data_IF_877072679904
#
_entry.id   IF_877072679904
#
_cell.length_a   1.000
_cell.length_b   1.000
_cell.length_c   1.000
_cell.angle_alpha   90.00
_cell.angle_beta   90.00
_cell.angle_gamma   90.00
#
_symmetry.space_group_name_H-M   'P 1'
#
loop_
_entity.id
_entity.type
_entity.pdbx_description
1 polymer ?
#
# COMPACT_ATOMS: atom_id res chain seq x y z
N UNK A 1 -24.00 -28.30 -0.96
CA UNK A 1 -22.54 -29.00 -1.40
C UNK A 1 -22.29 -28.27 -2.02
N UNK A 2 -22.05 -27.52 -3.18
CA UNK A 2 -20.89 -26.92 -3.71
C UNK A 2 -20.37 -25.49 -3.31
N UNK A 3 -21.27 -24.60 -2.87
CA UNK A 3 -20.85 -23.51 -2.20
C UNK A 3 -20.26 -24.22 -0.80
N UNK A 4 -20.47 -24.95 -0.31
CA UNK A 4 -19.97 -24.97 1.14
C UNK A 4 -18.70 -25.83 1.36
N UNK A 5 -18.22 -26.91 -0.09
CA UNK A 5 -16.75 -26.84 -0.34
C UNK A 5 -15.89 -25.75 -0.48
N UNK A 6 -16.81 -24.79 -1.40
CA UNK A 6 -15.22 -23.62 -1.83
C UNK A 6 -15.91 -22.50 -0.32
N UNK A 7 -16.46 -22.28 0.33
CA UNK A 7 -16.07 -21.82 1.21
C UNK A 7 -15.51 -22.15 2.52
N UNK A 8 -15.58 -23.73 2.80
CA UNK A 8 -14.63 -24.13 3.64
C UNK A 8 -13.23 -23.88 3.15
N UNK A 9 -12.91 -24.39 2.12
CA UNK A 9 -11.19 -24.00 1.72
C UNK A 9 -10.82 -22.61 1.74
N UNK A 10 -11.89 -21.77 1.44
CA UNK A 10 -11.70 -20.33 1.29
C UNK A 10 -11.27 -20.15 3.11
N UNK A 11 -12.48 -20.48 4.20
CA UNK A 11 -12.03 -20.43 5.24
C UNK A 11 -10.59 -20.94 6.20
N UNK A 12 -10.37 -21.68 5.68
CA UNK A 12 -9.10 -22.76 5.94
C UNK A 12 -7.89 -21.75 5.62
N UNK A 13 -7.48 -21.33 4.06
CA UNK A 13 -7.17 -20.23 3.56
C UNK A 13 -6.76 -18.93 4.34
N UNK A 14 -8.06 -18.60 5.00
CA UNK A 14 -8.35 -17.18 5.54
C UNK A 14 -7.73 -17.72 6.84
N UNK A 15 -7.81 -18.64 7.89
CA UNK A 15 -7.45 -18.58 8.91
C UNK A 15 -6.00 -19.14 9.00
N UNK A 16 -5.39 -19.71 8.05
CA UNK A 16 -4.04 -20.12 7.72
C UNK A 16 -3.25 -18.76 7.59
N UNK A 17 -3.79 -18.13 6.71
CA UNK A 17 -3.43 -15.98 6.84
C UNK A 17 -3.80 -15.54 8.24
N UNK A 18 -4.62 -15.86 8.99
CA UNK A 18 -4.95 -14.65 10.01
C UNK A 18 -3.87 -15.37 10.82
N UNK A 19 -3.15 -16.88 11.18
CA UNK A 19 -2.33 -17.49 11.77
C UNK A 19 -0.82 -17.15 10.98
N UNK A 20 -0.45 -16.89 9.99
CA UNK A 20 0.61 -16.36 9.40
C UNK A 20 0.84 -15.21 10.11
N UNK A 21 0.03 -14.14 9.90
CA UNK A 21 -0.35 -12.62 10.15
C UNK A 21 -0.11 -12.42 12.12
N UNK A 22 -0.80 -13.18 12.46
CA UNK A 22 -0.47 -13.26 14.17
C UNK A 22 1.22 -13.35 14.48
N UNK A 23 1.69 -14.47 13.66
CA UNK A 23 3.41 -15.00 14.02
C UNK A 23 4.12 -13.88 13.57
N UNK A 24 3.73 -13.31 12.34
CA UNK A 24 4.83 -12.03 11.83
C UNK A 24 4.49 -10.78 13.50
N UNK A 25 3.13 -10.88 13.48
CA UNK A 25 2.94 -9.48 15.02
C UNK A 25 3.74 -9.83 16.32
N UNK A 26 3.62 -11.02 16.33
CA UNK A 26 5.22 -11.62 17.37
C UNK A 26 5.83 -11.60 17.22
N UNK A 27 6.85 -11.76 16.22
CA UNK A 27 8.42 -11.88 15.49
C UNK A 27 8.28 -10.32 15.69
N UNK A 28 7.22 -9.05 15.00
CA UNK A 28 7.69 -7.77 15.28
C UNK A 28 7.53 -7.45 16.29
N UNK A 29 6.61 -6.95 17.14
CA UNK A 29 6.89 -6.72 18.68
C UNK A 29 7.92 -7.06 19.66
N UNK A 30 8.54 -8.47 19.18
CA UNK A 30 9.49 -9.19 20.02
C UNK A 30 10.55 -8.27 20.11
N UNK A 31 10.71 -7.44 18.65
CA UNK A 31 11.85 -6.40 18.29
C UNK A 31 12.25 -5.55 19.60
N UNK A 32 10.62 -4.79 20.11
CA UNK A 32 10.64 -4.17 21.18
C UNK A 32 10.49 -2.76 20.14
N UNK A 33 11.01 -2.18 19.03
CA UNK A 33 10.61 -1.29 17.82
C UNK A 33 9.12 -1.15 17.36
N UNK A 34 8.69 -2.28 16.77
CA UNK A 34 7.58 -1.94 16.16
C UNK A 34 6.04 -1.42 17.08
N UNK A 35 6.13 -0.39 16.21
CA UNK A 35 4.80 0.60 17.10
C UNK A 35 3.75 0.80 16.50
N UNK A 36 3.75 0.22 15.29
CA UNK A 36 2.15 0.18 14.37
C UNK A 36 1.77 -0.88 13.29
N UNK A 37 0.77 -0.89 13.14
CA UNK A 37 0.30 -2.04 11.80
C UNK A 37 -0.74 -1.18 11.09
N UNK A 38 -0.15 -1.31 9.96
CA UNK A 38 -1.13 -1.45 8.64
C UNK A 38 -1.94 -2.62 8.86
N UNK A 39 -3.22 -2.54 8.52
CA UNK A 39 -4.06 -4.10 8.08
C UNK A 39 -4.48 -3.83 6.21
N UNK A 40 -4.11 -4.70 6.00
CA UNK A 40 -5.05 -4.65 4.41
C UNK A 40 -5.35 -6.05 4.39
N UNK A 41 -7.28 -5.91 4.23
CA UNK A 41 -8.13 -6.58 3.85
C UNK A 41 -8.79 -6.74 3.12
N UNK A 42 -8.02 -5.64 1.56
CA UNK A 42 -9.09 -5.46 0.56
C UNK A 42 -9.31 -7.01 -0.03
N UNK A 43 -8.92 -7.83 0.08
CA UNK A 43 -9.17 -8.89 -1.01
C UNK A 43 -10.34 -9.51 0.08
N UNK A 44 -10.89 -9.18 1.13
CA UNK A 44 -12.24 -9.74 1.68
C UNK A 44 -13.11 -8.79 1.26
N UNK A 45 -13.46 -7.71 0.82
CA UNK A 45 -14.28 -7.28 0.22
C UNK A 45 -15.19 -7.64 -0.82
N UNK A 46 -16.69 -7.52 -0.39
CA UNK A 46 -17.40 -8.25 -1.22
C UNK A 46 -18.25 -7.05 -2.34
N UNK A 47 -17.88 -6.61 -3.13
CA UNK A 47 -18.13 -5.79 -3.85
C UNK A 47 -19.13 -5.98 -4.48
N UNK A 48 -19.85 -7.81 -4.60
CA UNK A 48 -21.41 -8.02 -5.23
C UNK A 48 -22.35 -7.04 -5.10
N UNK A 49 -22.30 -6.66 -3.39
CA UNK A 49 -23.17 -5.73 -2.80
C UNK A 49 -23.65 -4.68 -3.26
N UNK A 50 -22.73 -3.75 -4.18
CA UNK A 50 -22.86 -2.98 -4.65
C UNK A 50 -23.91 -2.55 -6.26
N UNK A 51 -24.02 -4.41 -6.44
CA UNK A 51 -24.52 -4.22 -8.11
C UNK A 51 -26.22 -4.77 -7.86
N UNK A 52 -27.01 -3.47 -7.75
CA UNK A 52 -28.36 -3.48 -8.12
C UNK A 52 -29.20 -4.77 -8.60
N UNK A 53 -28.38 -5.17 -9.41
CA UNK A 53 -28.96 -5.99 -10.96
C UNK A 53 -28.41 -7.92 -10.10
N UNK A 54 -27.80 -7.84 -9.00
CA UNK A 54 -27.56 -9.22 -8.63
C UNK A 54 -27.80 -8.65 -7.30
N UNK A 55 -28.02 -7.55 -6.71
CA UNK A 55 -28.49 -7.49 -5.34
C UNK A 55 -29.68 -6.64 -5.08
N UNK A 56 -30.90 -6.94 -5.49
CA UNK A 56 -31.96 -5.90 -5.45
C UNK A 56 -32.11 -5.83 -3.75
N UNK A 57 -32.74 -4.18 -3.47
CA UNK A 57 -32.64 -4.15 -1.86
C UNK A 57 -33.74 -4.47 -1.25
N UNK A 58 -34.68 -5.41 -2.00
CA UNK A 58 -35.13 -6.31 -0.53
C UNK A 58 -34.26 -7.50 -0.39
N UNK A 59 -33.70 -8.33 -1.15
CA UNK A 59 -32.56 -8.90 -0.67
C UNK A 59 -31.33 -8.61 0.11
N UNK A 60 -30.58 -6.86 -0.24
CA UNK A 60 -29.74 -6.20 0.48
C UNK A 60 -30.35 -6.31 1.77
N UNK A 61 -31.53 -5.98 2.12
CA UNK A 61 -32.34 -5.70 3.52
C UNK A 61 -32.42 -7.40 4.33
N UNK A 62 -32.87 -8.02 3.90
CA UNK A 62 -32.69 -9.76 4.65
C UNK A 62 -31.14 -9.76 4.40
N UNK A 63 -30.40 -9.69 3.93
CA UNK A 63 -29.05 -9.83 4.01
C UNK A 63 -28.41 -9.46 5.38
N UNK A 64 -28.48 -7.92 5.16
CA UNK A 64 -28.38 -7.13 6.26
C UNK A 64 -28.81 -7.62 7.82
N UNK A 65 -30.13 -7.67 7.89
CA UNK A 65 -30.80 -7.90 9.20
C UNK A 65 -30.05 -9.56 9.61
N UNK A 66 -29.63 -10.72 8.62
CA UNK A 66 -29.50 -11.77 8.62
C UNK A 66 -27.89 -12.30 9.45
N UNK A 67 -27.18 -11.07 8.70
CA UNK A 67 -25.39 -10.86 8.93
C UNK A 67 -25.23 -10.58 10.14
N UNK A 68 -25.75 -9.32 9.96
CA UNK A 68 -25.67 -8.49 11.45
C UNK A 68 -26.21 -9.17 12.97
N UNK A 69 -27.36 -9.19 12.89
CA UNK A 69 -28.40 -9.85 13.62
C UNK A 69 -28.82 -8.72 15.01
N UNK A 70 -28.75 -8.80 16.30
CA UNK A 70 -28.65 -7.35 17.03
C UNK A 70 -28.17 -6.28 16.63
N UNK A 71 -26.77 -6.22 16.48
CA UNK A 71 -26.13 -4.87 15.71
C UNK A 71 -26.59 -4.56 14.22
N UNK A 72 -27.40 -4.94 13.93
CA UNK A 72 -28.26 -4.22 12.65
C UNK A 72 -28.39 -2.86 13.32
N UNK A 73 -29.38 -2.67 14.29
CA UNK A 73 -30.17 -1.49 14.30
C UNK A 73 -28.40 -0.38 14.92
N UNK A 74 -27.35 -0.96 15.10
CA UNK A 74 -26.41 -0.40 16.21
C UNK A 74 -25.70 0.65 14.60
N UNK A 75 -25.05 -0.34 13.65
CA UNK A 75 -24.51 0.00 12.32
C UNK A 75 -25.54 1.00 11.84
N UNK A 76 -27.01 1.08 11.68
CA UNK A 76 -27.53 2.12 11.42
C UNK A 76 -27.70 3.30 12.01
N UNK A 77 -27.08 2.75 13.00
CA UNK A 77 -27.12 4.37 13.97
C UNK A 77 -26.01 5.26 13.52
N UNK A 78 -24.90 4.29 13.48
CA UNK A 78 -23.85 4.68 13.45
C UNK A 78 -23.21 5.95 12.48
N UNK A 79 -24.36 5.59 11.67
CA UNK A 79 -24.18 6.75 10.86
C UNK A 79 -26.05 7.06 10.83
N UNK A 80 -26.25 8.14 10.69
CA UNK A 80 -27.75 8.37 10.64
C UNK A 80 -28.38 8.43 9.31
N UNK A 81 -29.07 8.06 8.86
CA UNK A 81 -29.55 8.33 7.74
C UNK A 81 -30.21 9.89 7.38
N UNK A 82 -30.11 10.24 6.35
CA UNK A 82 -30.00 11.79 5.51
C UNK A 82 -29.61 12.29 6.85
N UNK A 83 -28.81 12.53 7.63
CA UNK A 83 -27.94 13.37 8.52
C UNK A 83 -27.05 14.24 7.65
N UNK A 84 -26.96 14.92 7.19
CA UNK A 84 -26.20 15.83 6.31
C UNK A 84 -24.26 16.27 7.01
N UNK A 85 -23.65 15.50 6.80
CA UNK A 85 -22.15 15.68 7.85
C UNK A 85 -21.54 16.80 6.18
N UNK A 86 -21.27 18.10 6.50
CA UNK A 86 -20.39 18.60 5.79
C UNK A 86 -19.26 18.80 6.67
N UNK A 87 -18.10 18.35 5.96
CA UNK A 87 -16.57 18.56 6.02
C UNK A 87 -15.60 19.33 5.43
N UNK A 88 -15.33 20.01 5.89
CA UNK A 88 -14.50 21.17 5.12
C UNK A 88 -15.05 21.71 3.35
N UNK A 89 -14.80 20.76 2.69
CA UNK A 89 -15.22 21.18 1.37
C UNK A 89 -16.08 20.27 0.81
N UNK A 90 -16.69 19.33 1.51
CA UNK A 90 -17.88 18.23 0.81
C UNK A 90 -18.55 17.88 1.67
N UNK A 91 -20.21 17.87 1.24
CA UNK A 91 -20.89 17.75 2.29
C UNK A 91 -21.68 16.10 1.81
N UNK A 92 -22.09 15.12 2.99
CA UNK A 92 -22.33 13.69 2.42
C UNK A 92 -22.99 13.17 4.01
N UNK A 93 -24.10 12.52 2.82
CA UNK A 93 -25.54 11.58 3.72
C UNK A 93 -25.17 10.61 3.22
N UNK A 94 -25.88 9.75 3.31
CA UNK A 94 -26.44 8.60 3.52
C UNK A 94 -27.60 7.98 3.32
N UNK A 95 -28.46 7.21 2.40
CA UNK A 95 -29.72 6.59 2.56
C UNK A 95 -29.07 4.76 3.58
N UNK A 96 -30.30 4.46 3.94
CA UNK A 96 -29.92 3.12 4.70
C UNK A 96 -29.58 2.26 3.59
N UNK A 97 -30.71 2.14 2.37
CA UNK A 97 -29.80 1.37 1.48
C UNK A 97 -28.40 1.36 1.03
N UNK A 98 -27.64 2.55 1.08
CA UNK A 98 -26.04 2.69 0.78
C UNK A 98 -25.17 2.17 1.98
N UNK A 99 -25.91 1.95 3.53
CA UNK A 99 -25.64 2.16 4.63
C UNK A 99 -25.75 0.45 4.66
N UNK A 100 -26.43 -0.19 4.19
CA UNK A 100 -26.70 -1.74 4.26
C UNK A 100 -25.88 -2.58 3.07
N UNK A 101 -25.49 -1.35 2.05
CA UNK A 101 -24.60 -2.10 1.22
C UNK A 101 -23.39 -1.94 1.82
N UNK A 102 -22.82 -0.91 2.29
CA UNK A 102 -21.88 -1.32 2.42
C UNK A 102 -21.81 -1.68 3.67
N UNK A 103 -22.09 -1.98 4.87
CA UNK A 103 -22.09 -2.97 5.81
C UNK A 103 -21.63 -4.52 5.25
N UNK A 104 -22.55 -4.89 4.28
CA UNK A 104 -22.26 -5.83 3.60
C UNK A 104 -21.42 -6.04 2.75
N UNK A 105 -20.61 -5.30 2.33
CA UNK A 105 -19.55 -5.18 1.30
C UNK A 105 -18.16 -5.09 1.98
N UNK A 106 -18.20 -4.78 3.55
CA UNK A 106 -16.95 -4.33 4.26
C UNK A 106 -17.10 -5.23 5.36
N UNK A 107 -18.16 -5.79 5.46
CA UNK A 107 -18.39 -6.77 7.10
C UNK A 107 -16.92 -7.60 7.13
N UNK A 108 -16.62 -8.41 6.41
CA UNK A 108 -15.70 -9.92 6.55
C UNK A 108 -14.42 -9.01 6.54
N UNK A 109 -14.03 -7.92 5.87
CA UNK A 109 -12.70 -7.80 5.77
C UNK A 109 -12.77 -6.54 7.09
N UNK A 110 -13.73 -5.92 8.14
CA UNK A 110 -13.46 -4.98 9.35
C UNK A 110 -13.38 -5.88 10.25
N UNK A 111 -14.10 -7.47 10.15
CA UNK A 111 -13.77 -8.26 11.21
C UNK A 111 -12.26 -8.51 11.59
N UNK A 112 -11.92 -9.27 10.18
CA UNK A 112 -10.39 -9.30 10.00
C UNK A 112 -9.70 -8.67 10.74
N UNK A 113 -9.68 -7.50 10.62
CA UNK A 113 -9.36 -6.07 10.42
C UNK A 113 -8.89 -5.75 12.19
N UNK A 114 -10.29 -5.83 12.91
CA UNK A 114 -10.32 -5.91 14.00
C UNK A 114 -9.97 -7.38 15.10
N UNK A 115 -9.52 -8.11 14.88
CA UNK A 115 -9.25 -9.45 15.13
C UNK A 115 -7.96 -9.42 15.13
N UNK A 116 -6.97 -8.52 13.90
CA UNK A 116 -5.80 -8.17 13.91
C UNK A 116 -5.16 -7.29 14.82
N UNK A 117 -6.44 -5.97 14.67
CA UNK A 117 -5.71 -4.66 15.98
C UNK A 117 -6.24 -5.09 17.20
N UNK A 118 -7.09 -6.22 17.85
CA UNK A 118 -7.21 -6.27 19.20
C UNK A 118 -5.75 -7.61 19.93
N UNK A 119 -5.48 -8.02 18.73
CA UNK A 119 -4.54 -8.87 18.74
C UNK A 119 -3.18 -8.18 19.34
N UNK A 120 -2.73 -7.13 18.19
CA UNK A 120 -1.69 -6.30 18.74
C UNK A 120 -1.50 -5.37 19.30
N UNK A 121 -2.69 -4.89 19.63
CA UNK A 121 -3.23 -4.04 21.12
C UNK A 121 -2.99 -4.52 22.36
N UNK A 122 -2.95 -5.93 22.34
CA UNK A 122 -2.81 -6.75 23.73
C UNK A 122 -0.99 -6.68 23.49
N UNK A 123 -0.74 -7.47 22.32
CA UNK A 123 0.79 -7.83 22.24
C UNK A 123 1.81 -6.11 22.76
N UNK A 124 1.40 -5.20 22.41
CA UNK A 124 1.53 -3.96 22.84
C UNK A 124 1.16 -2.79 24.20
N UNK A 125 0.42 -3.75 24.44
CA UNK A 125 0.08 -3.00 26.03
C UNK A 125 -0.97 -1.41 25.16
N UNK A 126 -1.44 -0.97 24.34
CA UNK A 126 -2.27 -0.22 23.93
C UNK A 126 -1.52 0.62 23.25
N UNK A 127 -0.28 0.52 23.37
CA UNK A 127 0.76 1.82 22.93
C UNK A 127 1.06 1.23 21.49
N UNK A 128 0.47 2.12 20.28
CA UNK A 128 0.75 1.68 18.94
C UNK A 128 -0.17 2.86 18.13
N UNK A 129 0.01 2.72 16.91
CA UNK A 129 -0.59 3.48 15.93
C UNK A 129 -1.37 2.57 14.77
N UNK A 130 -2.72 2.74 14.50
CA UNK A 130 -3.42 1.27 13.79
C UNK A 130 -3.45 2.40 11.74
N UNK A 131 -2.94 1.76 11.15
CA UNK A 131 -3.72 2.14 9.89
C UNK A 131 -4.57 1.09 9.30
N UNK A 132 -5.34 1.58 8.54
CA UNK A 132 -6.77 0.78 7.91
C UNK A 132 -5.87 1.20 6.45
N UNK A 133 -5.91 0.05 5.63
CA UNK A 133 -5.72 -0.25 4.15
C UNK A 133 -6.89 -0.30 3.52
N UNK A 134 -6.85 0.43 2.53
CA UNK A 134 -8.18 0.41 1.62
C UNK A 134 -7.35 0.76 -0.15
N UNK A 135 -6.06 0.51 -0.11
CA UNK A 135 -5.54 1.19 -1.66
C UNK A 135 -4.79 -0.50 -2.30
N UNK A 136 -5.23 -1.47 -2.45
CA UNK A 136 -5.30 -2.50 -3.13
C UNK A 136 -6.47 -2.48 -3.71
N UNK A 137 -7.70 -1.64 -4.13
CA UNK A 137 -8.72 -2.06 -3.83
C UNK A 137 -8.82 -2.03 -5.65
N UNK A 138 -9.50 -2.64 -6.80
CA UNK A 138 -9.55 -2.39 -7.94
C UNK A 138 -10.23 -1.38 -8.47
N UNK A 139 -11.17 -0.58 -7.51
CA UNK A 139 -11.72 1.11 -7.62
C UNK A 139 -11.12 1.87 -6.82
N UNK A 140 -10.79 3.49 -7.46
CA UNK A 140 -10.71 4.23 -6.28
C UNK A 140 -11.96 4.12 -5.09
N UNK A 141 -11.40 5.11 -4.37
CA UNK A 141 -12.11 4.92 -2.92
C UNK A 141 -13.00 5.89 -2.93
N UNK A 142 -14.55 5.47 -2.88
CA UNK A 142 -15.53 6.24 -2.63
C UNK A 142 -15.56 7.28 -1.54
N UNK A 143 -15.58 8.20 -1.24
CA UNK A 143 -15.69 9.41 -0.08
C UNK A 143 -16.62 8.81 1.03
N UNK A 144 -17.45 8.54 0.44
CA UNK A 144 -19.02 7.62 1.33
C UNK A 144 -18.64 6.43 1.73
N UNK A 145 -17.63 5.33 1.05
CA UNK A 145 -17.25 4.64 1.27
C UNK A 145 -16.01 4.38 1.98
N UNK A 146 -15.34 5.30 2.47
CA UNK A 146 -13.73 5.97 3.29
C UNK A 146 -15.07 6.37 4.89
N UNK A 147 -16.05 7.30 4.71
CA UNK A 147 -16.40 7.85 5.77
C UNK A 147 -17.59 6.50 6.34
N UNK A 148 -18.03 5.72 5.24
CA UNK A 148 -18.50 4.22 6.10
C UNK A 148 -17.45 3.00 6.99
N UNK A 149 -16.47 3.04 6.61
CA UNK A 149 -15.48 2.21 7.31
C UNK A 149 -14.49 3.12 8.43
N UNK A 150 -14.13 4.42 7.96
CA UNK A 150 -14.22 5.05 9.56
C UNK A 150 -14.61 4.87 10.75
N UNK A 151 -16.26 4.90 10.35
CA UNK A 151 -16.94 5.14 11.35
C UNK A 151 -17.37 3.56 12.12
N UNK A 152 -17.65 2.36 10.90
CA UNK A 152 -17.50 1.36 11.82
C UNK A 152 -16.51 1.13 12.59
N UNK A 153 -15.39 1.11 11.98
CA UNK A 153 -13.69 1.11 13.13
C UNK A 153 -14.17 2.07 14.53
N UNK A 154 -14.51 3.08 14.30
CA UNK A 154 -14.70 3.92 15.56
C UNK A 154 -15.58 2.67 16.59
N UNK A 155 -17.03 2.79 15.92
CA UNK A 155 -18.11 1.77 16.25
C UNK A 155 -17.69 0.28 16.95
N UNK A 156 -16.32 -0.37 16.01
CA UNK A 156 -15.85 -1.32 17.05
C UNK A 156 -14.66 -1.04 17.82
N UNK A 157 -14.57 0.45 18.23
CA UNK A 157 -13.48 0.50 19.44
C UNK A 157 -12.11 0.60 18.55
N UNK A 158 -11.99 0.12 17.21
CA UNK A 158 -10.61 0.70 16.57
C UNK A 158 -10.18 2.27 16.32
N UNK A 159 -9.40 2.74 17.40
CA UNK A 159 -8.86 4.14 17.15
C UNK A 159 -7.50 4.00 15.53
N UNK A 160 -8.13 4.71 14.62
CA UNK A 160 -7.53 4.76 13.46
C UNK A 160 -6.80 5.90 13.11
N UNK A 161 -5.55 6.14 13.16
CA UNK A 161 -4.48 6.89 12.96
C UNK A 161 -4.37 7.71 11.54
N UNK A 162 -3.89 6.22 11.00
CA UNK A 162 -3.82 6.44 9.21
C UNK A 162 -4.59 5.50 8.50
N UNK A 163 -5.51 6.27 7.25
CA UNK A 163 -5.91 5.28 6.42
C UNK A 163 -5.12 5.85 5.23
N UNK A 164 -5.42 4.36 4.61
CA UNK A 164 -4.44 4.82 3.40
C UNK A 164 -5.85 4.09 1.55
N UNK A 165 -6.54 5.72 1.25
CA UNK A 165 -6.93 4.56 0.09
C UNK A 165 -6.55 4.76 -1.10
N UNK A 166 -7.10 3.93 -1.79
CA UNK A 166 -7.19 3.86 -3.26
C UNK A 166 -7.23 5.45 -4.05
N UNK A 167 -6.22 6.18 -4.11
CA UNK A 167 -6.29 7.81 -5.16
C UNK A 167 -5.99 7.16 -6.44
N UNK A 168 -5.23 6.27 -7.03
CA UNK A 168 -5.30 5.63 -8.48
C UNK A 168 -3.33 6.11 -8.33
N UNK A 169 -2.87 5.71 -7.33
CA UNK A 169 -1.55 5.88 -7.74
C UNK A 169 -1.17 4.26 -7.50
N UNK A 170 -0.16 3.83 -8.77
CA UNK A 170 0.48 2.24 -9.31
C UNK A 170 1.89 2.66 -9.12
N UNK A 171 2.02 1.04 -8.10
CA UNK A 171 3.25 0.97 -7.54
C UNK A 171 4.74 1.23 -8.50
N UNK A 172 5.37 1.69 -8.20
CA UNK A 172 6.65 2.01 -9.20
C UNK A 172 6.59 3.04 -10.63
N UNK A 173 5.42 3.50 -10.50
CA UNK A 173 4.85 4.50 -11.66
C UNK A 173 4.40 5.81 -11.32
N UNK A 174 5.24 6.84 -12.39
CA UNK A 174 4.54 8.06 -12.14
C UNK A 174 2.83 8.36 -12.15
N UNK A 175 2.16 9.30 -11.49
CA UNK A 175 0.85 9.20 -11.77
C UNK A 175 0.51 9.81 -13.29
N UNK A 176 -0.26 9.04 -13.94
CA UNK A 176 -0.75 9.17 -15.24
C UNK A 176 -2.04 10.10 -15.51
N UNK A 177 -2.73 10.43 -14.70
CA UNK A 177 -3.93 10.85 -14.53
C UNK A 177 -3.76 12.75 -14.27
N UNK A 178 -5.15 13.74 -14.12
CA UNK A 178 -4.93 14.75 -14.26
C UNK A 178 -4.61 15.08 -12.76
N UNK A 179 -3.60 15.97 -12.30
CA UNK A 179 -3.51 16.93 -11.18
C UNK A 179 -4.75 17.22 -10.59
N UNK A 180 -5.39 17.87 -11.05
CA UNK A 180 -6.27 18.42 -10.72
C UNK A 180 -7.66 17.36 -10.24
N UNK A 181 -7.54 16.60 -10.91
CA UNK A 181 -8.59 15.80 -10.10
C UNK A 181 -7.67 15.05 -9.33
N UNK A 182 -6.65 14.13 -9.37
CA UNK A 182 -6.24 14.04 -8.06
C UNK A 182 -6.08 14.96 -6.52
N UNK A 183 -6.08 15.94 -6.99
CA UNK A 183 -6.64 17.66 -6.26
C UNK A 183 -7.33 17.51 -5.44
N UNK A 184 -8.42 17.62 -6.07
CA UNK A 184 -9.78 17.32 -5.76
C UNK A 184 -10.04 15.61 -4.72
N UNK A 185 -9.59 14.85 -5.42
CA UNK A 185 -10.47 13.55 -4.78
C UNK A 185 -9.42 13.53 -3.51
N UNK A 186 -8.10 14.01 -3.39
CA UNK A 186 -7.46 13.92 -2.25
C UNK A 186 -7.98 15.17 -1.50
N UNK A 187 -8.52 16.46 -1.48
CA UNK A 187 -9.00 16.85 -0.87
C UNK A 187 -10.18 16.53 0.05
N UNK A 188 -11.00 16.13 -1.05
CA UNK A 188 -12.43 15.45 -0.04
C UNK A 188 -12.09 14.10 0.45
N UNK A 189 -11.40 13.03 0.24
CA UNK A 189 -10.75 11.76 1.22
C UNK A 189 -9.88 12.36 2.55
N UNK A 190 -9.21 13.49 2.65
CA UNK A 190 -8.68 14.18 3.66
C UNK A 190 -9.39 14.94 4.74
N UNK A 191 -10.60 15.35 4.35
CA UNK A 191 -11.73 16.35 4.56
C UNK A 191 -12.66 15.14 5.79
N UNK A 192 -12.68 13.61 4.95
CA UNK A 192 -13.44 12.79 5.61
C UNK A 192 -12.34 12.15 6.19
N UNK A 193 -11.00 11.96 5.81
CA UNK A 193 -10.32 11.53 7.34
C UNK A 193 -9.66 12.43 8.36
N UNK A 194 -9.86 13.48 8.40
CA UNK A 194 -9.95 14.37 9.45
C UNK A 194 -10.90 14.47 10.20
N UNK A 195 -12.28 14.54 9.61
CA UNK A 195 -13.41 14.17 10.92
C UNK A 195 -13.19 12.98 11.56
N UNK A 196 -12.73 12.17 11.40
CA UNK A 196 -12.33 11.18 12.52
C UNK A 196 -11.24 10.79 12.69
N UNK A 197 -10.43 12.14 12.95
CA UNK A 197 -8.71 12.61 13.46
C UNK A 197 -7.98 11.82 12.77
N UNK A 198 -7.96 10.98 11.81
CA UNK A 198 -7.41 10.33 10.86
C UNK A 198 -6.13 11.10 9.77
N UNK A 199 -5.30 10.53 9.37
CA UNK A 199 -4.07 11.36 8.61
C UNK A 199 -4.45 10.07 7.40
N UNK A 200 -4.15 10.94 5.76
CA UNK A 200 -4.62 9.75 5.02
C UNK A 200 -2.68 9.48 4.64
N UNK A 201 -2.13 8.34 4.74
CA UNK A 201 -1.12 7.59 3.90
C UNK A 201 -1.34 7.07 2.77
N UNK A 202 -0.52 7.88 1.79
CA UNK A 202 -0.14 7.69 0.32
C UNK A 202 0.56 6.28 0.13
N UNK A 203 0.50 5.19 0.22
CA UNK A 203 1.12 3.82 -0.89
C UNK A 203 1.41 4.11 -1.86
N UNK A 204 2.03 3.36 -2.12
CA UNK A 204 2.93 3.23 -3.74
C UNK A 204 3.36 4.75 -4.20
N UNK A 205 3.39 5.55 -2.88
CA UNK A 205 4.19 6.95 -3.21
C UNK A 205 5.83 7.60 -3.66
N UNK A 206 6.35 6.30 -3.51
CA UNK A 206 7.64 6.40 -3.83
C UNK A 206 8.81 7.08 -5.32
N UNK A 207 7.58 6.75 -6.36
CA UNK A 207 8.21 7.11 -7.48
C UNK A 207 7.40 7.84 -8.54
N UNK A 208 6.79 8.75 -7.44
CA UNK A 208 5.81 10.01 -8.02
C UNK A 208 7.15 11.40 -8.16
N UNK A 209 6.15 12.13 -9.42
CA UNK A 209 6.78 13.35 -9.51
C UNK A 209 6.60 14.43 -8.47
N UNK A 210 7.48 15.22 -8.68
CA UNK A 210 7.49 16.54 -7.91
C UNK A 210 6.32 17.58 -7.61
N UNK A 211 5.78 17.56 -8.95
CA UNK A 211 4.06 17.88 -9.41
C UNK A 211 2.86 16.84 -8.63
N UNK A 212 3.28 15.42 -8.59
CA UNK A 212 2.11 15.09 -7.71
C UNK A 212 2.26 14.92 -6.11
N UNK A 213 3.51 15.21 -5.53
CA UNK A 213 3.53 15.41 -4.23
C UNK A 213 3.50 16.70 -3.38
N UNK A 214 3.63 17.87 -4.28
CA UNK A 214 3.27 18.97 -4.42
C UNK A 214 1.28 18.85 -4.45
N UNK A 215 0.96 18.47 -5.50
CA UNK A 215 -0.48 18.21 -5.59
C UNK A 215 -1.24 17.68 -4.06
N UNK A 216 -0.73 16.89 -3.39
CA UNK A 216 -1.28 16.06 -2.20
C UNK A 216 -1.11 16.65 -1.19
N UNK A 217 0.37 17.01 -1.06
CA UNK A 217 0.63 17.66 -0.15
C UNK A 217 -0.46 19.38 0.20
N UNK A 218 -0.79 19.72 -0.86
CA UNK A 218 -1.80 21.36 -1.13
C UNK A 218 -3.40 20.37 -0.82
N UNK A 219 -3.53 19.23 -1.04
CA UNK A 219 -4.87 18.64 -0.75
C UNK A 219 -4.86 18.18 0.60
N UNK A 220 -3.99 17.67 0.98
CA UNK A 220 -4.00 17.67 2.37
C UNK A 220 -3.36 18.75 3.63
N UNK A 221 -3.32 19.42 3.24
CA UNK A 221 -2.94 20.81 3.62
C UNK A 221 -1.41 20.43 4.67
N UNK A 222 -0.92 20.19 3.91
CA UNK A 222 0.35 18.98 4.81
C UNK A 222 0.29 18.42 6.03
N UNK A 223 -1.01 18.31 6.30
CA UNK A 223 -1.04 16.89 6.97
C UNK A 223 -1.59 15.37 6.23
N UNK A 224 -0.20 15.10 6.17
CA UNK A 224 -0.39 13.53 5.37
C UNK A 224 1.05 12.85 5.94
N UNK A 225 1.03 11.55 5.77
CA UNK A 225 1.74 10.21 5.81
C UNK A 225 2.36 10.29 3.87
N UNK A 226 3.66 9.52 3.71
CA UNK A 226 4.06 9.15 2.60
C UNK A 226 4.86 7.74 2.67
N UNK A 227 4.44 6.41 2.41
CA UNK A 227 5.18 5.54 2.51
C UNK A 227 6.00 5.15 1.36
N UNK A 228 7.40 5.33 1.92
CA UNK A 228 8.64 4.85 0.88
C UNK A 228 9.79 3.83 1.57
N UNK A 229 9.93 2.91 0.51
CA UNK A 229 10.30 1.53 0.49
C UNK A 229 11.63 1.56 -0.39
N UNK A 230 10.86 1.11 -1.44
CA UNK A 230 11.79 0.64 -2.69
C UNK A 230 12.85 1.47 -3.32
N UNK A 231 12.41 2.67 -3.07
CA UNK A 231 13.22 3.63 -3.56
C UNK A 231 14.73 3.50 -3.27
N UNK A 232 14.85 3.52 -2.08
CA UNK A 232 16.15 3.47 -1.37
C UNK A 232 16.82 2.27 -1.50
N UNK A 233 16.36 0.87 -1.96
CA UNK A 233 17.33 -0.15 -2.66
C UNK A 233 17.50 0.34 -4.11
N UNK A 234 16.67 0.92 -4.58
CA UNK A 234 17.09 1.69 -6.12
C UNK A 234 18.38 2.50 -6.07
N UNK A 235 18.05 3.71 -4.86
CA UNK A 235 19.11 4.00 -4.52
C UNK A 235 20.53 3.41 -4.34
N UNK A 236 20.70 2.31 -3.50
CA UNK A 236 21.46 1.41 -3.71
C UNK A 236 22.11 0.97 -4.63
N UNK A 237 21.27 0.31 -5.85
CA UNK A 237 21.66 -0.08 -6.85
C UNK A 237 22.41 0.89 -7.70
N UNK A 238 21.74 2.33 -7.72
CA UNK A 238 22.83 3.07 -8.54
C UNK A 238 24.14 3.60 -8.43
N UNK A 239 24.24 3.14 -6.56
CA UNK A 239 25.57 3.43 -6.25
C UNK A 239 26.74 2.43 -6.75
N UNK A 240 25.83 1.26 -6.30
CA UNK A 240 26.90 0.12 -7.07
C UNK A 240 26.88 0.39 -8.34
N UNK A 241 26.01 0.70 -9.44
CA UNK A 241 26.34 0.81 -10.81
C UNK A 241 27.47 2.14 -10.83
N UNK A 242 27.12 3.32 -10.36
CA UNK A 242 28.22 3.81 -10.05
C UNK A 242 29.77 3.89 -9.79
N UNK A 243 29.94 3.02 -9.16
CA UNK A 243 31.31 2.40 -9.26
C UNK A 243 32.69 2.16 -10.50
N UNK A 244 33.63 2.54 -10.65
CA UNK A 244 34.06 2.20 -11.89
C UNK A 244 34.03 0.79 -12.07
N UNK A 245 33.74 0.50 -13.75
CA UNK A 245 33.85 -1.21 -14.06
C UNK A 245 35.34 -2.25 -13.86
N UNK A 246 34.83 -3.36 -13.53
CA UNK A 246 35.76 -3.83 -12.67
C UNK A 246 36.27 -4.05 -11.24
N UNK A 247 35.51 -2.76 -10.43
CA UNK A 247 35.09 -3.05 -9.26
C UNK A 247 34.35 -4.21 -8.41
N UNK A 248 34.08 -4.93 -7.17
CA UNK A 248 33.39 -5.63 -6.84
C UNK A 248 32.04 -5.20 -6.98
N UNK A 249 31.74 -3.77 -6.01
CA UNK A 249 30.25 -3.33 -6.47
C UNK A 249 29.60 -2.96 -7.59
N UNK A 250 30.58 -2.39 -8.99
CA UNK A 250 29.92 -2.97 -10.07
C UNK A 250 29.44 -4.19 -10.70
N UNK A 251 30.32 -5.30 -10.25
CA UNK A 251 30.19 -6.38 -10.88
C UNK A 251 28.92 -7.01 -10.17
N UNK A 252 28.62 -6.55 -8.90
CA UNK A 252 27.47 -7.32 -8.15
C UNK A 252 26.14 -6.87 -8.59
N UNK A 253 26.13 -5.21 -8.94
CA UNK A 253 25.10 -4.72 -9.79
C UNK A 253 24.91 -5.36 -11.57
N UNK A 254 25.83 -5.47 -11.69
CA UNK A 254 25.85 -6.11 -13.13
C UNK A 254 25.01 -7.58 -12.93
N UNK A 255 25.75 -8.41 -12.37
CA UNK A 255 25.44 -9.40 -11.91
C UNK A 255 23.40 -9.81 -11.35
N UNK A 256 23.16 -8.39 -10.48
CA UNK A 256 21.67 -8.48 -9.79
C UNK A 256 20.99 -7.94 -11.29
N UNK A 257 21.47 -7.13 -11.85
CA UNK A 257 20.95 -6.57 -13.34
C UNK A 257 20.57 -8.01 -14.44
N UNK A 258 21.52 -9.00 -14.54
CA UNK A 258 21.44 -10.15 -15.08
C UNK A 258 20.11 -10.97 -14.68
N UNK A 259 20.50 -11.20 -13.25
CA UNK A 259 19.33 -12.27 -12.56
C UNK A 259 17.79 -11.58 -12.82
N UNK A 260 17.87 -10.28 -12.56
CA UNK A 260 16.93 -9.61 -12.60
C UNK A 260 16.17 -10.06 -14.35
N UNK A 261 16.99 -9.64 -15.23
CA UNK A 261 16.51 -10.08 -16.59
C UNK A 261 15.97 -11.29 -16.46
N UNK A 262 16.36 -12.21 -16.15
CA UNK A 262 16.56 -13.53 -16.63
C UNK A 262 15.26 -13.78 -15.63
N UNK A 263 14.95 -13.29 -14.76
CA UNK A 263 13.67 -13.03 -13.87
C UNK A 263 12.34 -12.48 -14.72
N UNK A 264 12.69 -11.36 -15.05
CA UNK A 264 11.31 -11.18 -15.76
C UNK A 264 11.32 -11.47 -16.85
N UNK A 265 12.41 -12.51 -18.15
CA UNK A 265 12.21 -13.30 -18.45
C UNK A 265 11.38 -14.64 -18.26
N UNK A 266 10.98 -15.08 -17.23
CA UNK A 266 10.06 -16.00 -16.88
C UNK A 266 9.13 -15.56 -16.38
N UNK A 267 9.22 -14.43 -15.64
CA UNK A 267 7.57 -13.54 -15.51
C UNK A 267 6.69 -13.42 -17.16
N UNK A 268 7.60 -13.18 -18.34
CA UNK A 268 6.72 -12.66 -19.10
C UNK A 268 6.26 -13.80 -20.08
N UNK A 269 7.08 -15.11 -19.57
CA UNK A 269 6.52 -16.61 -19.99
C UNK A 269 5.67 -17.44 -19.41
N UNK A 270 5.26 -16.68 -17.84
CA UNK A 270 3.97 -17.40 -16.97
C UNK A 270 2.91 -16.28 -17.54
N UNK A 271 3.00 -15.16 -18.27
CA UNK A 271 1.76 -14.48 -18.82
C UNK A 271 1.97 -13.24 -18.51
N UNK A 272 2.79 -13.01 -17.66
CA UNK A 272 3.31 -10.98 -16.93
C UNK A 272 3.27 -10.08 -17.88
N UNK A 273 2.30 -9.67 -18.21
CA UNK A 273 2.25 -8.43 -19.26
C UNK A 273 3.07 -7.22 -19.54
N UNK A 274 3.37 -6.92 -18.06
CA UNK A 274 4.44 -6.12 -17.69
C UNK A 274 5.80 -6.31 -18.36
N UNK A 275 5.89 -7.58 -17.73
CA UNK A 275 7.54 -8.05 -17.80
C UNK A 275 7.81 -8.06 -19.19
N UNK A 276 6.79 -8.76 -20.70
CA UNK A 276 6.49 -8.75 -21.67
C UNK A 276 6.80 -7.56 -22.17
N UNK A 277 6.08 -6.22 -21.89
CA UNK A 277 6.04 -4.92 -22.58
C UNK A 277 7.89 -4.13 -22.29
N UNK A 278 8.18 -4.56 -20.76
CA UNK A 278 9.69 -4.34 -20.72
C UNK A 278 10.67 -4.53 -21.01
N UNK A 279 10.38 -5.89 -21.45
CA UNK A 279 11.56 -6.61 -22.13
C UNK A 279 11.52 -6.40 -23.89
N UNK A 280 10.54 -5.83 -24.07
CA UNK A 280 10.79 -5.35 -25.70
C UNK A 280 11.29 -3.95 -25.59
N UNK A 281 10.68 -3.47 -24.63
CA UNK A 281 11.97 -2.21 -24.49
C UNK A 281 13.04 -2.14 -23.92
N UNK A 282 13.47 -2.81 -23.33
CA UNK A 282 15.11 -3.01 -23.72
C UNK A 282 16.00 -3.70 -24.36
N UNK A 283 15.37 -4.49 -25.24
CA UNK A 283 15.56 -5.36 -26.29
C UNK A 283 15.76 -4.10 -27.32
N UNK A 284 15.39 -2.98 -27.35
CA UNK A 284 15.83 -2.11 -28.82
C UNK A 284 16.83 -1.48 -28.54
N UNK A 285 17.40 -1.51 -27.46
CA UNK A 285 18.84 -1.20 -27.35
C UNK A 285 19.95 -1.59 -27.00
N UNK A 286 19.51 -3.03 -25.81
CA UNK A 286 20.75 -3.75 -25.38
C UNK A 286 21.69 -4.22 -26.09
N UNK A 287 21.31 -4.44 -27.50
CA UNK A 287 22.22 -4.97 -28.75
C UNK A 287 23.32 -3.79 -29.09
N UNK A 288 22.76 -2.29 -28.87
CA UNK A 288 23.49 -1.56 -29.01
C UNK A 288 25.16 -1.36 -28.82
N UNK A 289 26.28 -0.77 -29.57
CA UNK A 289 27.35 -0.64 -29.21
C UNK A 289 27.01 0.39 -28.36
N UNK A 290 28.27 0.63 -26.84
CA UNK A 290 28.34 1.50 -25.71
C UNK A 290 26.85 0.87 -25.04
N UNK A 291 25.84 0.02 -25.19
CA UNK A 291 25.23 -0.42 -23.97
C UNK A 291 25.88 -0.28 -22.87
N UNK A 292 25.41 0.31 -21.81
CA UNK A 292 25.76 -0.05 -20.28
C UNK A 292 24.24 -0.44 -19.27
N UNK A 293 24.61 -1.43 -18.68
CA UNK A 293 23.74 -1.98 -17.75
C UNK A 293 23.25 -0.66 -16.86
N UNK A 294 21.91 -0.70 -16.61
CA UNK A 294 21.51 1.13 -15.57
C UNK A 294 20.64 0.27 -15.18
N UNK A 295 20.39 0.78 -13.51
CA UNK A 295 19.88 0.76 -12.53
C UNK A 295 18.21 1.14 -12.83
N UNK A 296 18.25 2.06 -13.85
CA UNK A 296 16.90 2.95 -14.09
C UNK A 296 16.25 1.98 -15.34
N UNK A 297 16.82 0.96 -15.97
CA UNK A 297 15.86 -0.02 -16.59
C UNK A 297 14.81 0.21 -16.30
N UNK A 298 13.18 -0.15 -17.02
CA UNK A 298 12.32 -0.27 -16.45
C UNK A 298 11.91 -2.29 -16.07
N UNK A 299 12.36 -2.41 -16.51
CA UNK A 299 12.43 -3.83 -15.77
C UNK A 299 12.99 -4.17 -14.95
N UNK A 300 14.63 -3.46 -14.70
CA UNK A 300 15.39 -3.77 -13.33
C UNK A 300 14.57 -3.03 -12.10
N UNK A 301 13.86 -1.81 -12.50
CA UNK A 301 13.05 -0.84 -11.28
C UNK A 301 12.16 -1.57 -11.04
N UNK A 302 11.54 -2.30 -12.14
CA UNK A 302 10.55 -3.54 -11.39
C UNK A 302 11.01 -4.69 -10.96
N UNK A 303 11.51 -5.54 -11.12
CA UNK A 303 11.90 -6.51 -10.83
C UNK A 303 12.95 -7.03 -9.91
N UNK A 304 13.70 -5.73 -9.82
CA UNK A 304 15.05 -6.35 -8.70
C UNK A 304 14.69 -6.46 -7.46
N UNK A 305 13.79 -6.08 -7.12
CA UNK A 305 13.76 -6.35 -5.39
C UNK A 305 13.75 -8.03 -4.82
N UNK A 306 13.62 -8.57 -5.87
CA UNK A 306 13.12 -10.26 -5.37
C UNK A 306 14.86 -10.90 -5.00
N UNK A 307 15.94 -9.91 -5.60
CA UNK A 307 17.53 -10.34 -5.79
C UNK A 307 17.81 -10.39 -4.44
N UNK A 308 17.14 -9.71 -3.18
CA UNK A 308 17.69 -9.85 -1.49
C UNK A 308 17.03 -11.28 -0.85
N UNK A 309 16.71 -12.50 -1.64
CA UNK A 309 15.51 -13.42 -1.60
C UNK A 309 16.61 -14.53 -2.68
N UNK A 310 16.96 -14.09 -3.53
CA UNK A 310 17.39 -15.24 -4.41
C UNK A 310 18.38 -15.83 -4.25
N UNK A 311 17.66 -17.78 -4.16
CA UNK A 311 18.26 -18.79 -3.76
C UNK A 311 19.53 -19.15 -5.27
N UNK A 312 20.32 -20.08 -4.50
CA UNK A 312 20.99 -20.98 -5.56
C UNK A 312 20.28 -22.05 -5.52
N UNK A 313 20.69 -23.41 -6.37
CA UNK A 313 20.22 -24.48 -6.49
C UNK A 313 19.84 -25.49 -4.74
N UNK A 314 20.98 -24.91 -3.82
CA UNK A 314 21.20 -25.43 -2.67
C UNK A 314 20.26 -24.82 -1.51
N UNK A 315 19.45 -23.92 -2.01
CA UNK A 315 18.81 -22.77 -1.27
C UNK A 315 19.70 -21.26 -0.64
N UNK A 316 20.55 -21.53 -1.06
CA UNK A 316 21.82 -20.23 -0.19
C UNK A 316 21.15 -18.89 -1.03
N UNK A 317 21.23 -18.10 -0.19
CA UNK A 317 20.55 -16.83 -0.80
C UNK A 317 22.10 -15.87 -1.12
N UNK A 318 22.16 -16.28 -2.69
CA UNK A 318 23.21 -15.52 -3.58
C UNK A 318 23.85 -14.27 -3.50
N UNK A 319 23.39 -13.28 -3.38
CA UNK A 319 23.00 -11.68 -3.40
C UNK A 319 22.82 -11.27 -1.67
N UNK A 320 22.53 -11.77 -0.49
CA UNK A 320 22.34 -11.29 0.24
C UNK A 320 23.66 -10.53 1.36
N UNK A 321 23.83 -11.83 1.60
CA UNK A 321 25.76 -11.67 2.11
C UNK A 321 26.24 -10.34 1.65
N UNK A 322 26.25 -10.68 0.18
CA UNK A 322 27.29 -9.69 -0.47
C UNK A 322 26.85 -8.26 -0.38
N UNK A 323 25.78 -8.01 -0.40
CA UNK A 323 24.80 -6.40 -0.46
C UNK A 323 25.18 -6.28 0.96
N UNK A 324 24.82 -7.16 2.03
CA UNK A 324 25.05 -6.52 3.67
C UNK A 324 26.55 -6.14 3.65
N UNK A 325 27.68 -6.68 3.14
CA UNK A 325 28.87 -6.53 3.02
C UNK A 325 29.33 -5.43 2.35
N UNK A 326 29.20 -5.19 0.82
CA UNK A 326 29.13 -3.96 0.57
C UNK A 326 28.79 -3.11 1.36
N UNK A 327 27.49 -2.46 2.11
CA UNK A 327 26.72 -1.83 2.52
C UNK A 327 27.56 -1.46 3.47
N UNK A 328 28.53 -2.33 4.22
CA UNK A 328 29.41 -1.66 5.46
C UNK A 328 30.51 -1.32 4.49
N UNK A 329 31.12 -1.07 3.57
CA UNK A 329 32.57 -0.44 2.86
C UNK A 329 31.68 1.18 2.83
N UNK A 330 33.23 1.98 3.88
CA UNK A 330 32.92 3.10 3.79
C UNK A 330 32.07 4.20 2.82
N UNK A 331 33.14 3.76 1.54
CA UNK A 331 32.91 4.91 0.00
C UNK A 331 31.47 4.11 -0.35
N UNK A 332 31.13 2.88 -0.33
CA UNK A 332 29.71 2.52 -0.50
C UNK A 332 28.71 3.49 0.51
N UNK A 333 28.97 3.20 1.28
CA UNK A 333 27.96 3.75 2.32
C UNK A 333 27.67 5.41 2.41
N UNK A 334 29.08 6.31 2.01
CA UNK A 334 29.03 7.61 2.30
C UNK A 334 28.15 7.78 0.54
N UNK A 335 28.35 7.17 -0.59
CA UNK A 335 27.83 7.74 -1.66
C UNK A 335 26.48 7.55 -1.31
N UNK A 336 26.11 6.46 -0.74
CA UNK A 336 24.65 5.77 -0.35
C UNK A 336 23.65 6.81 0.16
N UNK A 337 24.37 7.79 1.59
CA UNK A 337 23.55 8.36 2.64
C UNK A 337 23.52 9.42 2.14
N UNK A 338 24.44 9.91 0.84
CA UNK A 338 23.98 11.22 0.00
C UNK A 338 22.81 11.24 -0.42
N UNK A 339 22.83 10.10 -1.40
CA UNK A 339 22.39 9.61 -2.70
C UNK A 339 20.28 9.24 -1.38
N UNK A 340 20.11 8.82 -0.35
CA UNK A 340 18.99 8.56 0.50
C UNK A 340 18.99 9.94 1.02
N UNK A 341 19.90 10.91 1.69
CA UNK A 341 19.25 12.14 1.83
C UNK A 341 19.21 13.15 1.05
N UNK A 342 19.71 13.08 -0.07
CA UNK A 342 18.76 14.12 -1.41
C UNK A 342 17.44 13.24 -1.91
N UNK A 343 16.99 12.45 -2.00
CA UNK A 343 16.34 11.88 -1.79
C UNK A 343 14.91 11.62 -1.03
N UNK A 344 15.45 11.72 0.07
CA UNK A 344 14.25 12.56 1.02
C UNK A 344 14.10 13.34 1.11
N UNK A 345 14.86 14.44 1.35
CA UNK A 345 14.85 15.99 0.94
C UNK A 345 14.11 16.50 0.23
N UNK A 346 14.10 15.95 -1.21
CA UNK A 346 13.02 16.51 -2.35
C UNK A 346 12.05 15.89 -2.30
N UNK A 347 11.46 14.62 -1.96
CA UNK A 347 9.84 14.52 -1.60
C UNK A 347 9.65 15.65 -0.53
N UNK A 348 10.42 15.16 0.63
CA UNK A 348 10.23 15.83 2.01
C UNK A 348 9.82 17.69 1.77
N UNK A 349 10.57 18.13 0.96
CA UNK A 349 10.47 19.65 0.42
C UNK A 349 9.22 19.52 -0.87
N UNK A 350 8.79 18.80 -1.32
CA UNK A 350 7.77 18.98 -2.30
C UNK A 350 6.91 18.87 -1.43
N UNK A 351 6.82 17.70 -0.78
CA UNK A 351 5.42 18.19 0.61
C UNK A 351 4.94 19.06 1.63
N UNK A 352 6.15 19.99 1.44
CA UNK A 352 6.10 21.05 2.27
C UNK A 352 6.16 20.70 4.02
N UNK A 353 6.77 19.38 3.99
CA UNK A 353 6.97 19.13 5.58
C UNK A 353 8.61 19.70 5.99
N UNK A 354 8.95 20.16 5.58
CA UNK A 354 10.44 20.75 6.11
C UNK A 354 10.09 22.59 6.34
N UNK A 355 9.22 22.42 6.80
CA UNK A 355 8.80 24.09 7.28
C UNK A 355 10.39 24.59 8.16
N UNK A 356 11.11 25.76 7.60
CA UNK A 356 11.64 26.61 9.00
C UNK A 356 11.22 26.05 10.17
N UNK A 357 11.85 26.30 11.13
CA UNK A 357 11.29 26.80 12.37
C UNK A 357 10.36 28.03 12.66
N UNK A 358 9.25 28.17 13.42
CA UNK A 358 8.71 29.48 14.10
C UNK A 358 9.55 30.51 13.48
N UNK A 359 9.41 31.53 12.89
CA UNK A 359 10.03 32.98 12.86
C UNK A 359 9.90 33.56 14.07
#
# INVERSE_FOLDING_TARGET
SRNEQTGEYVLEGLEASMDYNRRIIDEAVETGFVRGITVDASDLIRYEFTDPSKWPIGDVRVEFWMEFGEAAEEVLRSIQPHHRYVLDCIEISFTEEEIMRFALKYRLCLLKSRELYEYFKCKTNGDFSYELSLDETPELTDPKELFYCLSECRRMGMAVDLVAPNVGFSKREDYKGSLDELKRRVEVLSAVAGYFNAILDFHSGSDKSVEVYRTIAKACKGRLKLKMSAIYQLKFFEVLADFPEGSEERRVFEEIWDYTLEYARRRALEGDKVADQQLREIATYMDKTGFTKNPKDDFFRYYSFIVVNAKDLNGRRIFMDRLYRLSRKKDVYEKYAVKVFNTTKTVADALDLIRAGPE
#
